data_IF_196847038410
#
_entry.id   IF_196847038410
#
_cell.length_a   1.000
_cell.length_b   1.000
_cell.length_c   1.000
_cell.angle_alpha   90.00
_cell.angle_beta   90.00
_cell.angle_gamma   90.00
#
_symmetry.space_group_name_H-M   'P 1'
#
loop_
_entity.id
_entity.type
_entity.pdbx_description
1 polymer ?
#
# COMPACT_ATOMS: atom_id res chain seq x y z
N UNK A 1 7.38 5.94 -0.07
CA UNK A 1 6.44 4.86 0.18
C UNK A 1 4.89 5.29 0.16
N UNK A 2 4.11 4.30 1.07
CA UNK A 2 2.71 4.68 0.53
C UNK A 2 1.89 4.49 2.06
N UNK A 3 0.80 5.73 2.35
CA UNK A 3 0.52 5.86 3.38
C UNK A 3 -1.12 5.27 3.25
N UNK A 4 -1.83 4.13 3.19
CA UNK A 4 -3.00 3.71 2.95
C UNK A 4 -4.61 3.53 3.79
N UNK A 5 -5.12 3.68 3.45
CA UNK A 5 -6.82 3.50 4.62
C UNK A 5 -6.61 3.72 5.60
N UNK A 6 -5.77 5.21 5.43
CA UNK A 6 -5.91 6.47 6.04
C UNK A 6 -6.90 7.12 6.99
N UNK A 7 -7.53 7.11 8.29
CA UNK A 7 -8.37 8.31 8.66
C UNK A 7 -7.66 9.74 8.82
N UNK A 8 -8.33 10.45 8.75
CA UNK A 8 -8.16 11.82 9.08
C UNK A 8 -7.90 12.29 9.89
N UNK A 9 -8.03 12.21 10.95
CA UNK A 9 -7.43 11.58 12.56
C UNK A 9 -6.66 11.23 13.15
N UNK A 10 -5.89 10.16 12.23
CA UNK A 10 -4.68 9.31 12.45
C UNK A 10 -5.07 8.02 12.83
N UNK A 11 -6.25 7.27 13.58
CA UNK A 11 -6.10 6.59 14.70
C UNK A 11 -6.01 5.07 13.90
N UNK A 12 -6.09 5.28 12.08
CA UNK A 12 -5.95 3.95 11.40
C UNK A 12 -5.03 4.17 10.17
N UNK A 13 -4.11 3.66 9.59
CA UNK A 13 -3.21 3.73 8.63
C UNK A 13 -2.38 2.43 8.30
N UNK A 14 -2.19 2.52 7.18
CA UNK A 14 -0.97 1.26 7.13
C UNK A 14 0.06 2.01 5.97
N UNK A 15 1.32 1.19 6.36
CA UNK A 15 2.21 1.59 5.66
C UNK A 15 2.89 0.76 4.94
N UNK A 16 3.12 0.96 3.21
CA UNK A 16 4.37 0.03 2.38
C UNK A 16 4.95 1.08 1.80
N UNK A 17 6.34 0.49 2.10
CA UNK A 17 7.10 1.49 1.81
C UNK A 17 8.72 0.45 1.25
N UNK A 18 9.78 0.74 1.35
CA UNK A 18 10.97 0.06 0.95
C UNK A 18 12.15 1.23 1.66
N UNK A 19 12.57 0.35 2.55
CA UNK A 19 13.67 0.85 3.30
C UNK A 19 15.35 0.77 2.54
N UNK A 20 15.77 1.88 1.85
CA UNK A 20 16.83 1.74 0.93
C UNK A 20 18.03 1.32 1.63
N UNK A 21 18.62 1.82 3.07
CA UNK A 21 19.91 1.26 3.85
C UNK A 21 19.45 0.05 4.23
N UNK A 22 18.23 -0.53 4.58
CA UNK A 22 18.20 -2.02 4.90
C UNK A 22 18.01 -3.02 3.51
N UNK A 23 17.93 -2.63 2.23
CA UNK A 23 17.20 -3.21 1.37
C UNK A 23 15.96 -4.15 1.69
N UNK A 24 15.39 -3.42 2.26
CA UNK A 24 13.76 -4.24 2.70
C UNK A 24 12.64 -3.41 2.70
N UNK A 25 11.65 -4.18 1.77
CA UNK A 25 10.18 -3.95 1.65
C UNK A 25 9.80 -4.42 3.08
N UNK A 26 8.38 -3.04 3.39
CA UNK A 26 7.98 -3.12 5.18
C UNK A 26 6.44 -3.03 4.25
N UNK A 27 6.04 -3.85 5.14
CA UNK A 27 4.05 -3.62 5.40
C UNK A 27 4.18 -3.97 6.28
N UNK A 28 3.52 -2.66 6.97
CA UNK A 28 3.52 -2.28 8.42
C UNK A 28 2.07 -1.65 8.74
N UNK A 29 1.38 -2.65 9.28
CA UNK A 29 0.28 -3.02 9.38
C UNK A 29 -0.28 -3.20 11.23
N UNK A 30 0.66 -2.56 12.03
CA UNK A 30 0.48 -1.91 13.30
C UNK A 30 -0.69 -1.50 14.28
N UNK A 31 -1.09 -0.49 12.96
CA UNK A 31 -1.91 0.58 13.23
C UNK A 31 -3.27 0.81 11.53
N UNK A 32 -3.35 -0.65 11.54
CA UNK A 32 -4.23 -0.60 10.29
C UNK A 32 -5.91 -0.80 10.66
N UNK A 33 -5.87 -0.88 11.55
CA UNK A 33 -7.59 -1.41 12.50
C UNK A 33 -7.55 -1.04 13.92
N UNK A 34 -8.87 -0.63 14.50
CA UNK A 34 -9.64 -0.66 15.52
C UNK A 34 -10.16 -1.59 16.06
N UNK A 35 -10.69 -2.88 14.51
CA UNK A 35 -11.30 -3.87 15.23
C UNK A 35 -10.20 -4.38 15.75
N UNK A 36 -11.73 -4.95 16.66
CA UNK A 36 -10.97 -5.95 17.65
C UNK A 36 -10.61 -7.26 17.11
N UNK A 37 -9.32 -8.39 17.25
CA UNK A 37 -8.99 -9.70 17.02
C UNK A 37 -8.70 -9.42 15.13
N UNK A 38 -8.33 -8.05 14.66
CA UNK A 38 -7.96 -8.30 13.55
C UNK A 38 -5.96 -8.08 13.67
N UNK A 39 -5.20 -8.84 12.85
CA UNK A 39 -3.78 -9.14 13.58
C UNK A 39 -3.08 -7.97 12.80
N UNK A 40 -2.49 -7.13 13.80
CA UNK A 40 -1.41 -5.92 13.71
C UNK A 40 -0.33 -6.20 13.44
N UNK A 41 0.45 -6.79 12.66
CA UNK A 41 1.45 -7.07 11.62
C UNK A 41 2.33 -6.29 10.80
N UNK A 42 3.58 -6.62 11.65
CA UNK A 42 5.12 -6.02 10.17
C UNK A 42 5.75 -6.87 9.68
N UNK A 43 5.63 -7.08 8.29
CA UNK A 43 6.09 -7.94 7.63
C UNK A 43 7.70 -6.75 6.75
N UNK A 44 8.64 -7.87 7.30
CA UNK A 44 9.52 -7.37 6.56
C UNK A 44 10.19 -8.33 5.51
N UNK A 45 10.44 -7.95 4.15
CA UNK A 45 10.92 -8.77 3.18
C UNK A 45 12.35 -8.05 2.48
N UNK A 46 13.13 -8.88 2.47
CA UNK A 46 14.38 -8.46 1.73
C UNK A 46 14.13 -8.27 -0.10
N UNK A 47 14.63 -7.15 -0.41
CA UNK A 47 14.23 -7.14 -1.80
C UNK A 47 15.37 -6.17 -2.50
N UNK A 48 16.05 -6.43 -3.27
CA UNK A 48 16.95 -5.41 -4.13
C UNK A 48 16.56 -4.61 -4.97
N UNK A 49 16.06 -3.60 -4.74
CA UNK A 49 15.76 -2.16 -5.79
C UNK A 49 17.04 -1.52 -6.32
N UNK A 50 17.11 -1.42 -7.24
CA UNK A 50 18.26 -0.60 -8.06
C UNK A 50 17.88 0.52 -8.12
N UNK A 51 17.89 1.29 -7.21
CA UNK A 51 17.81 2.79 -6.30
C UNK A 51 18.58 4.11 -8.02
N UNK A 52 19.15 3.84 -8.70
CA UNK A 52 20.05 4.34 -9.41
C UNK A 52 19.00 4.59 -10.73
N UNK A 53 18.05 3.54 -11.40
CA UNK A 53 16.62 3.76 -12.01
C UNK A 53 15.74 4.08 -11.33
N UNK A 54 14.67 4.85 -12.37
CA UNK A 54 13.13 5.29 -12.03
C UNK A 54 12.68 3.59 -11.29
N UNK A 55 11.66 3.78 -10.00
CA UNK A 55 11.13 2.85 -9.57
C UNK A 55 9.60 3.07 -9.71
N UNK A 56 9.25 2.06 -10.84
CA UNK A 56 7.72 1.99 -10.48
C UNK A 56 6.74 1.41 -9.55
N UNK A 57 5.86 1.52 -8.75
CA UNK A 57 5.48 1.01 -8.24
C UNK A 57 3.75 0.96 -8.25
N UNK A 58 3.23 0.02 -9.02
CA UNK A 58 1.36 0.16 -9.30
C UNK A 58 0.87 -0.79 -7.76
N UNK A 59 -0.16 0.59 -7.39
CA UNK A 59 -0.94 -0.50 -5.98
C UNK A 59 -2.63 -0.90 -6.61
N UNK A 60 -3.26 -1.95 -6.48
CA UNK A 60 -4.88 -2.01 -6.78
C UNK A 60 -5.19 -1.93 -5.33
N UNK A 61 -6.13 -1.27 -5.18
CA UNK A 61 -6.99 -1.27 -3.72
C UNK A 61 -8.31 -1.65 -4.33
N UNK A 62 -8.71 -3.01 -3.65
CA UNK A 62 -10.19 -3.31 -3.57
C UNK A 62 -10.75 -3.40 -2.50
N UNK A 63 -11.64 -3.23 -1.90
CA UNK A 63 -11.99 -3.47 -0.56
C UNK A 63 -10.73 -3.89 0.12
N UNK A 64 -10.74 -5.28 0.58
CA UNK A 64 -9.65 -4.82 1.93
C UNK A 64 -8.53 -5.49 1.13
N UNK A 65 -8.37 -5.83 -0.07
CA UNK A 65 -7.44 -6.34 -0.59
C UNK A 65 -6.44 -5.22 -1.28
N UNK A 66 -5.40 -5.57 -1.25
CA UNK A 66 -4.02 -4.55 -1.50
C UNK A 66 -3.11 -5.48 -2.11
N UNK A 67 -2.85 -5.29 -3.73
CA UNK A 67 -2.05 -5.73 -4.77
C UNK A 67 -0.79 -4.85 -5.02
N UNK A 68 0.51 -5.14 -4.72
CA UNK A 68 1.22 -4.29 -5.35
C UNK A 68 2.35 -5.36 -6.28
N UNK A 69 2.44 -3.78 -7.41
CA UNK A 69 3.52 -4.63 -8.36
C UNK A 69 5.22 -3.16 -8.64
N UNK A 70 5.96 -4.13 -8.28
CA UNK A 70 6.99 -3.33 -8.21
C UNK A 70 8.06 -3.71 -9.15
N UNK A 71 7.87 -2.39 -10.53
CA UNK A 71 9.08 -2.42 -11.73
C UNK A 71 8.50 -3.71 -12.37
N UNK A 72 6.91 -4.74 -12.65
CA UNK A 72 6.75 -5.52 -13.15
C UNK A 72 6.84 -6.53 -12.60
N UNK A 73 8.38 -6.75 -11.78
CA UNK A 73 8.81 -8.09 -11.79
C UNK A 73 8.54 -9.03 -10.32
N UNK A 74 8.15 -8.02 -9.24
CA UNK A 74 8.16 -8.50 -8.38
C UNK A 74 6.53 -8.01 -7.57
N UNK A 75 5.27 -8.78 -6.94
CA UNK A 75 4.16 -8.79 -6.30
C UNK A 75 4.57 -8.73 -5.11
N UNK A 76 3.11 -8.38 -4.28
CA UNK A 76 3.01 -8.54 -2.91
C UNK A 76 1.31 -8.23 -2.96
N UNK A 77 1.00 -8.99 -1.79
CA UNK A 77 -0.61 -8.75 -1.93
C UNK A 77 -0.78 -8.48 0.24
N UNK A 78 -1.75 -8.36 0.44
CA UNK A 78 -1.96 -7.70 1.81
C UNK A 78 -3.30 -7.15 1.93
N UNK A 79 -4.19 -7.36 3.23
CA UNK A 79 -5.27 -7.36 3.35
C UNK A 79 -5.14 -6.42 4.43
N UNK A 80 -6.37 -5.05 4.37
CA UNK A 80 -6.61 -3.87 5.22
C UNK A 80 -8.15 -4.13 5.73
N UNK A 81 -8.25 -3.98 6.73
CA UNK A 81 -9.48 -4.52 7.49
C UNK A 81 -10.01 -2.71 8.44
N UNK A 82 -9.90 -1.29 7.90
CA UNK A 82 -10.27 -0.76 9.09
C UNK A 82 -11.86 -0.74 9.84
N UNK A 83 -11.96 -0.10 10.38
CA UNK A 83 -13.22 -0.11 11.25
C UNK A 83 -13.94 1.12 11.06
N UNK A 84 -13.14 1.94 10.51
CA UNK A 84 -13.80 3.98 9.98
C UNK A 84 -14.34 3.64 8.59
N UNK A 85 -15.19 3.98 8.45
CA UNK A 85 -15.43 3.82 7.07
C UNK A 85 -14.69 5.08 6.20
N UNK A 86 -14.15 5.99 7.17
CA UNK A 86 -13.66 6.92 6.26
C UNK A 86 -12.06 7.08 5.93
N UNK A 87 -11.74 5.48 6.87
CA UNK A 87 -10.02 5.76 6.85
C UNK A 87 -10.06 5.31 5.30
N UNK A 88 -9.66 6.16 4.25
CA UNK A 88 -9.57 5.92 3.15
C UNK A 88 -8.10 6.87 2.05
N UNK A 89 -7.98 8.10 2.71
CA UNK A 89 -6.63 8.73 2.30
C UNK A 89 -5.68 7.89 1.70
N UNK A 90 -5.08 8.24 0.84
CA UNK A 90 -3.76 7.48 0.49
C UNK A 90 -2.86 9.17 0.29
N UNK A 91 -1.38 8.76 0.73
CA UNK A 91 -0.25 9.21 0.87
C UNK A 91 0.87 8.99 0.48
N UNK A 92 1.85 9.80 -0.40
CA UNK A 92 2.95 9.21 -0.60
C UNK A 92 3.42 9.95 0.33
N UNK A 93 4.81 9.51 1.04
CA UNK A 93 5.72 10.18 1.80
C UNK A 93 7.62 9.30 1.25
N UNK A 94 8.27 10.37 1.68
CA UNK A 94 9.64 10.05 1.02
C UNK A 94 11.05 10.71 2.85
N UNK A 95 11.33 9.73 2.85
CA UNK A 95 12.99 10.34 4.17
C UNK A 95 13.71 9.99 3.54
N UNK A 96 14.35 11.68 3.24
CA UNK A 96 15.87 12.20 2.03
C UNK A 96 15.32 12.88 1.38
N UNK A 97 16.33 12.22 0.45
CA UNK A 97 17.12 12.78 -0.67
C UNK A 97 15.95 12.46 -2.24
N UNK A 98 14.82 11.84 -2.03
CA UNK A 98 13.90 12.59 -3.06
C UNK A 98 14.05 13.58 -3.73
N UNK A 99 14.15 13.25 -5.18
CA UNK A 99 14.16 14.51 -6.06
C UNK A 99 12.45 14.97 -6.98
N UNK A 100 12.23 13.46 -7.14
CA UNK A 100 10.83 13.61 -8.19
C UNK A 100 10.09 12.31 -7.79
N UNK A 101 8.53 12.74 -7.99
CA UNK A 101 8.14 11.59 -7.81
C UNK A 101 6.76 12.01 -8.44
N UNK A 102 6.26 11.00 -9.58
CA UNK A 102 5.10 11.54 -10.56
C UNK A 102 4.14 10.17 -10.17
N UNK A 103 2.98 10.37 -9.76
CA UNK A 103 1.98 9.63 -9.49
C UNK A 103 0.83 9.69 -10.22
N UNK A 104 0.34 8.64 -10.71
CA UNK A 104 -1.74 8.75 -10.87
C UNK A 104 -2.00 8.15 -10.39
N UNK A 105 -3.22 8.64 -10.40
CA UNK A 105 -4.74 7.92 -9.75
C UNK A 105 -5.82 7.25 -10.18
N UNK A 106 -6.48 6.55 -10.37
CA UNK A 106 -7.54 6.06 -10.98
C UNK A 106 -8.29 5.63 -10.57
N UNK A 107 -9.52 6.14 -10.80
CA UNK A 107 -11.03 5.06 -10.09
C UNK A 107 -11.32 4.25 -11.10
N UNK A 108 -11.15 2.78 -10.25
CA UNK A 108 -11.91 1.77 -11.64
C UNK A 108 -13.60 1.44 -11.31
N UNK A 109 -13.96 1.28 -12.55
CA UNK A 109 -15.31 0.89 -12.40
C UNK A 109 -15.69 -0.23 -12.00
N UNK A 110 -17.04 -0.31 -11.31
CA UNK A 110 -16.68 -1.63 -10.67
C UNK A 110 -17.45 -2.47 -12.54
N UNK A 111 -17.16 -3.75 -12.07
CA UNK A 111 -16.75 -5.16 -12.77
C UNK A 111 -18.75 -5.25 -12.97
N UNK A 112 -19.01 -5.59 -14.08
CA UNK A 112 -20.40 -6.34 -14.22
C UNK A 112 -19.85 -7.76 -15.10
N UNK A 113 -20.52 -8.53 -14.21
CA UNK A 113 -20.41 -9.67 -14.90
C UNK A 113 -21.64 -10.31 -15.65
N UNK A 114 -21.93 -10.16 -17.05
CA UNK A 114 -23.37 -10.81 -17.54
C UNK A 114 -23.33 -12.38 -17.69
N UNK A 115 -23.98 -12.82 -16.59
CA UNK A 115 -24.29 -14.02 -17.14
C UNK A 115 -25.10 -14.77 -18.13
N UNK A 116 -25.33 -15.23 -18.87
CA UNK A 116 -25.87 -15.59 -19.97
C UNK A 116 -26.46 -17.73 -19.31
N UNK A 117 -27.68 -17.55 -18.97
CA UNK A 117 -27.56 -19.20 -18.64
C UNK A 117 -28.71 -19.72 -19.98
#
# INVERSE_FOLDING_TARGET
GFTLCKNPDNSEYSLIYYDVEKEELIVDQTHSSLRAHIPLKLRKDWYRLDTTKPVEIRLFIDGSVVEGFINDEDAFTTRIFPLKENSTLLELFSDGNTTEVAAEVWRLKDARVKMNF
#
